data_IF_104184279396
#
_entry.id   IF_104184279396
#
_cell.length_a   1.000
_cell.length_b   1.000
_cell.length_c   1.000
_cell.angle_alpha   90.00
_cell.angle_beta   90.00
_cell.angle_gamma   90.00
#
_symmetry.space_group_name_H-M   'P 1'
#
loop_
_entity.id
_entity.type
_entity.pdbx_description
1 polymer ?
#
# COMPACT_ATOMS: atom_id res chain seq x y z
N UNK A 1 -12.03 4.64 -1.73
CA UNK A 1 -11.82 3.87 -0.25
C UNK A 1 -10.41 4.93 -0.18
N UNK A 2 -9.56 4.34 -1.06
CA UNK A 2 -7.68 5.31 -0.57
C UNK A 2 -8.11 6.51 0.03
N UNK A 3 -8.79 7.82 -0.20
CA UNK A 3 -9.41 8.71 0.64
C UNK A 3 -9.55 8.39 1.96
N UNK A 4 -10.67 8.08 1.52
CA UNK A 4 -11.79 7.26 3.41
C UNK A 4 -10.82 6.82 4.21
N UNK A 5 -9.88 6.17 3.72
CA UNK A 5 -9.07 5.04 4.58
C UNK A 5 -7.61 4.97 4.65
N UNK A 6 -6.84 5.75 3.79
CA UNK A 6 -5.64 6.04 3.64
C UNK A 6 -5.33 7.53 3.38
N UNK A 7 -6.66 8.30 3.88
CA UNK A 7 -6.06 9.66 3.85
C UNK A 7 -5.22 10.50 4.69
N UNK A 8 -5.41 11.88 5.25
CA UNK A 8 -4.70 12.63 5.95
C UNK A 8 -4.58 11.56 7.60
N UNK A 9 -6.13 11.44 8.06
CA UNK A 9 -5.95 10.53 9.24
C UNK A 9 -6.27 9.11 9.25
N UNK A 10 -5.23 8.39 9.90
CA UNK A 10 -5.41 7.12 9.69
C UNK A 10 -5.76 5.96 10.73
N UNK A 11 -6.52 5.32 10.54
CA UNK A 11 -6.59 4.27 11.83
C UNK A 11 -6.20 2.29 11.22
N UNK A 12 -5.99 1.85 11.96
CA UNK A 12 -5.28 0.63 11.94
C UNK A 12 -6.99 -0.43 11.35
N UNK A 13 -7.73 0.20 11.60
CA UNK A 13 -9.11 -0.71 11.06
C UNK A 13 -9.28 -0.17 10.10
N UNK A 14 -9.19 1.26 9.72
CA UNK A 14 -9.78 1.96 8.53
C UNK A 14 -8.58 1.19 7.03
N UNK A 15 -7.35 1.21 7.86
CA UNK A 15 -6.28 0.37 6.39
C UNK A 15 -6.44 -1.23 6.69
N UNK A 16 -6.86 -1.42 7.08
CA UNK A 16 -7.43 -3.19 7.14
C UNK A 16 -8.64 -2.92 6.03
N UNK A 17 -9.52 -2.36 6.38
CA UNK A 17 -10.58 -2.17 5.26
C UNK A 17 -10.13 -1.55 4.13
N UNK A 18 -9.16 -0.57 3.93
CA UNK A 18 -8.18 -0.56 2.55
C UNK A 18 -7.76 -1.92 1.76
N UNK A 19 -7.27 -2.69 2.68
CA UNK A 19 -6.73 -4.02 2.29
C UNK A 19 -7.43 -4.56 1.72
N UNK A 20 -8.75 -4.91 2.44
CA UNK A 20 -9.69 -5.77 1.85
C UNK A 20 -10.03 -5.22 0.25
N UNK A 21 -10.07 -3.60 0.58
CA UNK A 21 -10.88 -3.34 -0.71
C UNK A 21 -10.02 -3.79 -2.24
N UNK A 22 -8.67 -3.16 -1.71
CA UNK A 22 -7.61 -3.29 -2.64
C UNK A 22 -7.23 -4.68 -3.32
N UNK A 23 -7.38 -5.98 -2.08
CA UNK A 23 -6.97 -6.98 -2.73
C UNK A 23 -8.46 -7.52 -3.84
N UNK A 24 -9.71 -7.05 -3.10
CA UNK A 24 -10.92 -7.61 -4.18
C UNK A 24 -10.76 -6.87 -5.73
N UNK A 25 -10.47 -5.93 -5.61
CA UNK A 25 -9.94 -4.96 -7.05
C UNK A 25 -8.77 -5.96 -7.46
N UNK A 26 -7.67 -6.51 -7.10
CA UNK A 26 -6.50 -6.77 -7.88
C UNK A 26 -7.25 -8.54 -8.09
N UNK A 27 -7.94 -9.05 -7.62
CA UNK A 27 -8.76 -10.45 -8.62
C UNK A 27 -9.75 -10.18 -9.13
N UNK A 28 -10.44 -9.13 -9.08
CA UNK A 28 -11.06 -8.31 -10.43
C UNK A 28 -10.64 -8.12 -11.94
N UNK A 29 -9.28 -7.57 -11.27
CA UNK A 29 -8.61 -6.74 -12.58
C UNK A 29 -7.98 -7.99 -13.49
N UNK A 30 -7.12 -8.91 -12.62
CA UNK A 30 -6.91 -10.33 -12.71
C UNK A 30 -7.68 -11.45 -13.83
N UNK A 31 -8.90 -11.48 -13.42
CA UNK A 31 -9.97 -12.02 -14.16
C UNK A 31 -10.59 -11.27 -15.57
N UNK A 32 -10.25 -9.78 -15.50
CA UNK A 32 -10.67 -9.09 -16.39
C UNK A 32 -9.48 -9.27 -17.56
N UNK A 33 -8.25 -9.21 -17.08
CA UNK A 33 -6.86 -9.28 -18.06
C UNK A 33 -7.13 -10.32 -19.46
N UNK A 34 -7.52 -11.94 -18.13
CA UNK A 34 -7.16 -13.07 -19.20
C UNK A 34 -8.37 -12.70 -20.47
N UNK A 35 -9.60 -12.04 -20.43
CA UNK A 35 -10.77 -11.84 -21.32
C UNK A 35 -10.29 -10.47 -21.80
N UNK A 36 -9.53 -9.14 -21.92
CA UNK A 36 -10.13 -8.06 -22.24
C UNK A 36 -8.99 -7.87 -23.28
N UNK A 37 -8.76 -6.96 -24.63
CA UNK A 37 -7.67 -6.42 -25.08
C UNK A 37 -7.38 -5.08 -24.22
N UNK A 38 -5.77 -5.07 -24.25
CA UNK A 38 -4.64 -4.37 -23.40
C UNK A 38 -5.38 -2.84 -23.59
N UNK A 39 -5.55 -1.99 -22.83
CA UNK A 39 -5.68 -0.77 -23.07
C UNK A 39 -5.05 0.36 -22.55
N UNK A 40 -4.69 1.39 -22.39
CA UNK A 40 -4.17 2.62 -21.37
C UNK A 40 -4.67 2.87 -20.39
N UNK A 41 -6.27 2.19 -20.54
CA UNK A 41 -6.65 2.61 -18.81
C UNK A 41 -6.78 1.26 -17.95
N UNK A 42 -6.68 -0.21 -18.71
CA UNK A 42 -6.32 -1.19 -17.77
C UNK A 42 -5.06 -0.98 -17.50
N UNK A 43 -4.14 -0.58 -18.09
CA UNK A 43 -3.01 -0.60 -17.27
C UNK A 43 -2.56 0.41 -16.43
N UNK A 44 -3.38 1.31 -16.69
CA UNK A 44 -3.22 2.55 -15.52
C UNK A 44 -4.02 2.50 -14.12
N UNK A 45 -5.05 1.21 -14.45
CA UNK A 45 -5.94 0.73 -13.51
C UNK A 45 -5.05 -0.18 -12.47
N UNK A 46 -4.36 -1.34 -13.10
CA UNK A 46 -3.55 -1.93 -12.66
C UNK A 46 -2.29 -0.78 -11.66
N UNK A 47 -1.59 -0.76 -12.76
CA UNK A 47 -0.63 0.37 -11.85
C UNK A 47 -0.99 1.08 -10.39
N UNK A 48 -2.18 1.71 -10.27
CA UNK A 48 -2.62 2.52 -9.40
C UNK A 48 -3.04 1.49 -8.03
N UNK A 49 -3.78 0.13 -8.46
CA UNK A 49 -3.88 -0.38 -7.86
C UNK A 49 -2.86 -1.08 -6.93
N UNK A 50 -1.98 -1.53 -7.59
CA UNK A 50 -0.51 -2.00 -7.40
C UNK A 50 0.04 -1.20 -6.38
N UNK A 51 0.32 0.00 -6.67
CA UNK A 51 1.04 1.06 -5.92
C UNK A 51 -0.13 1.37 -4.33
N UNK A 52 -1.36 1.81 -4.64
CA UNK A 52 -1.80 1.61 -3.53
C UNK A 52 -1.71 0.55 -2.75
N UNK A 53 -1.56 -0.82 -2.50
CA UNK A 53 -1.47 -2.21 -2.20
C UNK A 53 -0.29 -1.68 -1.37
N UNK A 54 0.82 -0.92 -2.03
CA UNK A 54 2.41 -0.99 -1.07
C UNK A 54 1.71 0.57 -0.62
N UNK A 55 1.15 1.70 -0.86
CA UNK A 55 0.94 2.32 0.43
C UNK A 55 0.48 2.08 1.82
N UNK A 56 -0.71 0.94 1.33
CA UNK A 56 -1.63 0.69 2.06
C UNK A 56 -0.59 -0.43 3.32
N UNK A 57 0.17 -0.85 2.69
CA UNK A 57 1.22 -2.02 3.40
C UNK A 57 2.34 -0.92 4.42
N UNK A 58 3.25 -0.41 3.54
CA UNK A 58 4.02 0.65 3.97
C UNK A 58 3.19 1.41 5.56
N UNK A 59 1.96 1.93 5.33
CA UNK A 59 1.02 2.40 5.98
C UNK A 59 0.75 1.74 7.51
N UNK A 60 0.93 0.54 7.34
CA UNK A 60 0.37 -0.79 8.52
C UNK A 60 1.22 -0.89 9.26
N UNK A 61 2.55 -0.92 8.50
CA UNK A 61 3.87 -1.59 9.21
C UNK A 61 4.42 -0.42 9.93
N UNK A 62 4.11 0.97 9.92
CA UNK A 62 4.43 2.91 10.86
C UNK A 62 3.93 2.21 11.89
N UNK A 63 3.76 2.20 13.12
CA UNK A 63 3.44 2.07 14.71
C UNK A 63 3.85 3.44 15.26
N UNK A 64 3.71 4.51 14.24
CA UNK A 64 4.50 5.59 15.00
C UNK A 64 3.57 6.95 13.87
N UNK A 65 3.38 8.44 14.16
CA UNK A 65 2.57 8.91 13.65
C UNK A 65 3.76 10.17 13.74
N UNK A 66 4.55 10.59 11.87
CA UNK A 66 5.27 11.32 11.56
C UNK A 66 5.25 11.86 10.19
N UNK A 67 5.10 12.84 10.00
CA UNK A 67 5.18 14.09 9.29
C UNK A 67 3.75 13.65 8.26
N UNK A 68 3.93 13.51 7.23
CA UNK A 68 2.85 13.14 6.44
C UNK A 68 1.88 11.92 7.00
N UNK A 69 2.19 10.84 7.35
CA UNK A 69 1.90 9.38 8.27
C UNK A 69 1.32 9.95 10.00
N UNK A 70 -0.14 10.16 9.64
CA UNK A 70 -0.86 10.40 10.77
C UNK A 70 -2.05 9.34 11.21
N UNK A 71 -1.85 8.24 12.49
CA UNK A 71 -2.76 7.57 12.68
C UNK A 71 -3.11 7.62 14.06
N UNK A 72 -4.29 7.09 14.09
CA UNK A 72 -5.11 7.71 15.83
C UNK A 72 -4.59 6.89 16.86
N UNK A 73 -4.17 5.49 16.27
CA UNK A 73 -3.55 4.25 17.21
C UNK A 73 -2.20 4.46 17.91
N UNK A 74 -1.61 5.39 16.98
CA UNK A 74 -0.16 5.19 17.25
C UNK A 74 0.49 6.89 16.93
N UNK A 75 -0.48 8.13 18.24
CA UNK A 75 -0.07 9.42 17.98
C UNK A 75 1.09 9.58 18.26
N UNK A 76 2.15 9.22 18.87
CA UNK A 76 3.63 9.49 18.83
C UNK A 76 4.60 9.27 18.06
N UNK A 77 5.73 9.81 18.06
CA UNK A 77 6.86 9.69 17.06
C UNK A 77 7.51 8.55 18.52
N UNK A 78 8.32 7.73 17.01
CA UNK A 78 9.54 6.84 18.08
C UNK A 78 11.21 7.34 18.25
N UNK A 79 11.73 6.95 19.26
CA UNK A 79 12.69 7.86 19.45
C UNK A 79 14.01 7.88 18.08
N UNK A 80 13.30 6.58 17.46
CA UNK A 80 14.84 6.96 16.44
C UNK A 80 13.70 6.68 14.61
N UNK A 81 13.87 7.89 13.81
CA UNK A 81 13.03 7.45 12.62
C UNK A 81 13.93 6.14 11.57
N UNK A 82 12.72 5.26 11.38
CA UNK A 82 13.33 4.49 10.28
C UNK A 82 12.04 4.11 9.08
N UNK A 83 13.52 3.92 7.97
CA UNK A 83 12.19 4.10 6.81
C UNK A 83 11.60 3.03 6.68
N UNK A 84 10.37 2.89 5.79
CA UNK A 84 9.15 1.61 5.78
C UNK A 84 9.79 1.21 4.28
N UNK A 85 10.50 0.06 4.43
CA UNK A 85 11.19 -0.23 3.22
C UNK A 85 10.64 -1.74 2.57
N UNK A 86 9.95 -1.81 1.59
CA UNK A 86 9.04 -3.14 0.94
C UNK A 86 9.84 -3.61 -0.06
N UNK A 87 10.60 -5.24 0.34
CA UNK A 87 11.26 -5.73 -1.07
C UNK A 87 10.53 -6.87 -1.66
N UNK A 88 10.50 -7.08 -2.55
CA UNK A 88 9.67 -7.54 -3.51
C UNK A 88 10.56 -9.14 -3.77
N UNK A 89 9.44 -10.14 -3.27
CA UNK A 89 10.57 -11.29 -2.69
C UNK A 89 11.12 -12.04 -4.28
N UNK A 90 10.88 -11.66 -5.56
CA UNK A 90 11.76 -11.98 -6.55
C UNK A 90 13.36 -10.68 -6.72
N UNK A 91 13.36 -10.26 -5.94
CA UNK A 91 14.62 -9.36 -5.78
C UNK A 91 15.90 -9.86 -5.46
N UNK A 92 16.76 -10.21 -6.06
CA UNK A 92 17.97 -10.82 -6.24
C UNK A 92 19.17 -9.70 -5.13
N UNK A 93 18.96 -10.39 -4.06
CA UNK A 93 19.51 -9.29 -2.66
C UNK A 93 21.11 -8.98 -2.67
N UNK A 94 21.91 -10.22 -3.48
CA UNK A 94 23.34 -10.18 -3.01
C UNK A 94 24.12 -9.11 -3.80
N UNK A 95 23.90 -8.17 -4.03
CA UNK A 95 24.38 -6.68 -4.59
C UNK A 95 24.26 -5.31 -3.85
N UNK A 96 23.58 -5.36 -2.86
CA UNK A 96 23.33 -4.30 -2.10
C UNK A 96 23.10 -3.93 -0.80
N UNK A 97 24.16 -5.23 -0.15
CA UNK A 97 24.47 -5.58 1.36
C UNK A 97 25.80 -4.97 1.60
N UNK A 98 26.19 -3.93 1.22
CA UNK A 98 26.97 -3.36 2.31
C UNK A 98 26.88 -1.99 2.83
#
# INVERSE_FOLDING_TARGET
FMWDYVGIVRTDKRLQRATHRVNLLKQEILEYYSNFKVSNDLIELRNLVQIAELIIRCALTRRESRGLHYTLNYPDTMDEARDTLLVPGNYASDAWAE
#
